data_IF_147621632469
#
_entry.id   IF_147621632469
#
_cell.length_a   1.000
_cell.length_b   1.000
_cell.length_c   1.000
_cell.angle_alpha   90.00
_cell.angle_beta   90.00
_cell.angle_gamma   90.00
#
_symmetry.space_group_name_H-M   'P 1'
#
loop_
_entity.id
_entity.type
_entity.pdbx_description
1 polymer ?
#
# COMPACT_ATOMS: atom_id res chain seq x y z
N UNK A 1 -19.93 -5.89 0.77
CA UNK A 1 -20.78 -4.65 0.92
C UNK A 1 -21.46 -3.85 -0.72
N UNK A 2 -22.60 -3.86 -1.04
CA UNK A 2 -23.11 -3.13 -2.20
C UNK A 2 -22.99 -1.57 -2.00
N UNK A 3 -22.63 -0.95 -2.92
CA UNK A 3 -22.46 0.17 -2.55
C UNK A 3 -23.78 1.06 -3.76
N UNK A 4 -24.31 1.50 -3.54
CA UNK A 4 -25.62 2.31 -4.39
C UNK A 4 -24.51 3.12 -5.64
N UNK A 5 -24.36 2.66 -6.21
CA UNK A 5 -23.73 3.61 -7.09
C UNK A 5 -24.42 3.72 -8.67
N UNK A 6 -24.66 5.33 -9.61
CA UNK A 6 -25.09 5.12 -10.74
C UNK A 6 -24.59 4.28 -11.54
N UNK A 7 -23.24 3.58 -11.68
CA UNK A 7 -22.29 2.61 -12.78
C UNK A 7 -22.26 1.38 -12.26
N UNK A 8 -21.83 0.46 -13.09
CA UNK A 8 -21.81 -0.80 -12.99
C UNK A 8 -20.20 -0.96 -12.00
N UNK A 9 -20.50 -1.60 -10.88
CA UNK A 9 -19.09 -2.06 -10.53
C UNK A 9 -18.90 -3.66 -10.42
N UNK A 10 -17.99 -4.17 -11.13
CA UNK A 10 -17.64 -5.06 -11.47
C UNK A 10 -17.29 -6.40 -9.69
N UNK A 11 -17.74 -7.38 -9.97
CA UNK A 11 -17.52 -7.94 -8.92
C UNK A 11 -16.82 -8.25 -8.28
N UNK A 12 -15.99 -8.16 -7.15
CA UNK A 12 -15.01 -8.02 -6.61
C UNK A 12 -14.54 -9.47 -6.22
N UNK A 13 -13.82 -10.54 -6.90
CA UNK A 13 -13.30 -11.86 -6.63
C UNK A 13 -12.52 -11.72 -5.66
N UNK A 14 -12.55 -12.28 -4.09
CA UNK A 14 -12.23 -12.18 -2.80
C UNK A 14 -11.26 -13.11 -2.54
N UNK A 15 -11.80 -14.01 -3.65
CA UNK A 15 -10.72 -15.56 -3.34
C UNK A 15 -9.04 -15.25 -3.92
N UNK A 16 -8.41 -15.83 -2.97
CA UNK A 16 -7.09 -15.65 -2.43
C UNK A 16 -6.48 -14.04 -3.48
N UNK A 17 -6.91 -12.90 -2.45
CA UNK A 17 -6.99 -11.84 -2.91
C UNK A 17 -5.18 -11.23 -2.45
N UNK A 18 -5.28 -11.68 -1.54
CA UNK A 18 -3.98 -11.24 -1.04
C UNK A 18 -2.57 -11.98 -2.14
N UNK A 19 -2.71 -13.06 -2.25
CA UNK A 19 -1.36 -13.98 -2.64
C UNK A 19 -1.84 -13.27 -4.09
N UNK A 20 -2.86 -13.15 -4.79
CA UNK A 20 -2.73 -12.38 -6.09
C UNK A 20 -2.33 -11.11 -6.29
N UNK A 21 -2.93 -10.50 -5.17
CA UNK A 21 -1.88 -9.15 -5.30
C UNK A 21 0.07 -9.28 -5.19
N UNK A 22 0.33 -10.07 -4.25
CA UNK A 22 1.85 -9.67 -3.85
C UNK A 22 2.48 -10.83 -5.25
N UNK A 23 1.61 -11.77 -6.28
CA UNK A 23 1.94 -12.42 -7.11
C UNK A 23 1.99 -11.00 -8.39
N UNK A 24 0.86 -10.66 -8.67
CA UNK A 24 0.83 -9.61 -9.57
C UNK A 24 2.09 -7.89 -9.62
N UNK A 25 1.99 -7.82 -7.54
CA UNK A 25 3.08 -7.24 -7.15
C UNK A 25 4.49 -7.07 -7.61
N UNK A 26 4.88 -8.59 -7.24
CA UNK A 26 6.08 -9.76 -7.76
C UNK A 26 6.16 -9.42 -9.41
N UNK A 27 5.23 -9.81 -9.84
CA UNK A 27 5.77 -9.14 -11.70
C UNK A 27 6.02 -8.01 -12.12
N UNK A 28 5.16 -6.79 -11.02
CA UNK A 28 5.64 -5.78 -11.78
C UNK A 28 7.30 -5.28 -11.48
N UNK A 29 7.62 -5.64 -9.93
CA UNK A 29 8.98 -5.70 -9.77
C UNK A 29 10.09 -5.70 -10.46
N UNK A 30 9.82 -7.49 -10.70
CA UNK A 30 10.77 -8.00 -11.84
C UNK A 30 10.44 -7.37 -13.37
N UNK A 31 9.32 -7.04 -13.89
CA UNK A 31 9.55 -7.01 -15.20
C UNK A 31 8.86 -5.11 -15.42
N UNK A 32 9.38 -4.68 -14.77
CA UNK A 32 9.48 -2.93 -14.74
C UNK A 32 10.47 -2.05 -13.93
N UNK A 33 10.78 -0.89 -13.85
CA UNK A 33 11.91 0.12 -13.11
C UNK A 33 11.67 0.24 -12.29
N UNK A 34 10.11 -0.09 -11.67
CA UNK A 34 9.50 0.44 -10.10
C UNK A 34 10.27 -0.35 -8.58
N UNK A 35 11.28 -1.02 -9.13
CA UNK A 35 12.06 -1.73 -8.01
C UNK A 35 12.61 -0.75 -7.25
N UNK A 36 13.68 0.30 -8.21
CA UNK A 36 14.67 0.96 -7.34
C UNK A 36 13.33 2.19 -6.64
N UNK A 37 12.63 2.70 -7.17
CA UNK A 37 11.73 3.91 -7.14
C UNK A 37 10.65 3.23 -5.17
N UNK A 38 10.51 2.15 -5.35
CA UNK A 38 9.63 1.84 -4.34
C UNK A 38 11.11 1.94 -3.50
N UNK A 39 11.94 0.96 -3.88
CA UNK A 39 12.86 0.93 -2.44
C UNK A 39 13.61 2.76 -1.77
N UNK A 40 14.05 3.47 -3.07
CA UNK A 40 14.02 4.57 -2.44
C UNK A 40 12.76 5.17 -1.40
N UNK A 41 11.59 4.97 -2.17
CA UNK A 41 10.43 5.79 -1.28
C UNK A 41 10.45 5.13 -0.03
N UNK A 42 10.62 3.66 0.12
CA UNK A 42 10.66 3.02 1.42
C UNK A 42 11.39 3.35 2.10
N UNK A 43 12.71 3.49 2.32
CA UNK A 43 13.85 4.52 3.03
C UNK A 43 13.27 5.92 3.34
N UNK A 44 13.14 6.95 1.95
CA UNK A 44 12.47 8.21 2.65
C UNK A 44 11.11 8.65 2.86
N UNK A 45 10.97 8.34 3.95
CA UNK A 45 9.70 8.94 5.17
C UNK A 45 9.82 10.20 5.30
N UNK A 46 8.93 10.60 4.19
CA UNK A 46 8.80 12.69 4.68
C UNK A 46 7.31 12.66 5.43
N UNK A 47 7.34 12.39 6.10
CA UNK A 47 6.06 12.99 7.36
C UNK A 47 5.73 14.25 7.49
N UNK A 48 5.95 15.69 6.91
CA UNK A 48 5.45 17.02 6.99
C UNK A 48 4.30 17.46 7.36
N UNK A 49 3.40 16.84 7.40
CA UNK A 49 2.01 17.01 7.67
C UNK A 49 0.72 18.19 6.52
N UNK A 50 1.70 18.63 5.34
CA UNK A 50 1.32 18.96 5.00
C UNK A 50 0.18 18.64 3.48
N UNK A 51 0.58 17.39 3.62
CA UNK A 51 -0.39 16.44 2.77
C UNK A 51 -1.88 15.80 3.71
N UNK A 52 -1.92 16.43 4.66
CA UNK A 52 -2.68 16.10 5.67
C UNK A 52 -4.14 17.42 5.67
N UNK A 53 -2.99 18.36 5.86
CA UNK A 53 -3.75 19.72 5.77
C UNK A 53 -4.69 20.29 4.22
N UNK A 54 -3.64 19.77 3.08
CA UNK A 54 -4.28 20.61 2.06
C UNK A 54 -5.73 19.09 1.83
N UNK A 55 -5.31 17.99 2.45
CA UNK A 55 -6.29 16.85 1.39
C UNK A 55 -7.97 17.29 1.84
N UNK A 56 -9.04 17.20 0.62
CA UNK A 56 -10.14 17.49 0.85
C UNK A 56 -10.86 16.25 0.91
N UNK A 57 -10.17 15.28 1.09
CA UNK A 57 -10.82 13.87 1.55
C UNK A 57 -10.85 13.45 3.49
N UNK A 58 -9.78 14.04 3.60
CA UNK A 58 -9.18 14.07 5.14
C UNK A 58 -10.23 15.03 5.66
N UNK A 59 -10.05 16.42 5.17
CA UNK A 59 -10.68 17.31 5.66
C UNK A 59 -12.25 16.95 5.98
N UNK A 60 -12.63 16.17 5.35
CA UNK A 60 -14.34 15.35 5.44
C UNK A 60 -14.11 14.54 5.82
N UNK A 61 -13.32 13.91 6.14
CA UNK A 61 -13.69 12.08 6.93
C UNK A 61 -12.90 12.73 8.47
N UNK A 62 -11.80 12.82 8.62
CA UNK A 62 -10.99 13.41 9.48
C UNK A 62 -10.30 11.97 10.07
N UNK A 63 -10.43 11.17 9.09
CA UNK A 63 -9.92 9.52 9.26
C UNK A 63 -8.50 9.84 9.21
N UNK A 64 -7.67 9.32 9.73
CA UNK A 64 -5.83 9.03 9.66
C UNK A 64 -5.58 8.25 7.97
N UNK A 65 -6.26 7.27 7.97
CA UNK A 65 -6.28 6.50 6.70
C UNK A 65 -6.31 7.05 5.47
N UNK A 66 -7.51 8.32 5.65
CA UNK A 66 -7.22 8.95 4.68
C UNK A 66 -6.02 9.90 4.03
N UNK A 67 -5.35 10.34 5.12
CA UNK A 67 -4.27 11.26 4.65
C UNK A 67 -3.47 10.28 3.32
N UNK A 68 -3.31 11.17 2.54
CA UNK A 68 -2.40 10.29 1.39
C UNK A 68 -0.82 9.93 1.75
N UNK A 69 -0.09 10.49 2.76
CA UNK A 69 1.14 9.88 3.24
C UNK A 69 0.90 8.50 3.83
N UNK A 70 -0.33 8.27 4.26
CA UNK A 70 -0.73 7.18 4.84
C UNK A 70 -1.38 5.94 4.16
N UNK A 71 -1.79 6.58 3.34
CA UNK A 71 -2.28 5.74 2.12
C UNK A 71 -1.07 4.71 1.80
N UNK A 72 0.20 5.74 1.08
CA UNK A 72 1.06 5.14 0.16
C UNK A 72 1.84 4.25 1.33
N UNK A 73 1.80 4.96 2.64
CA UNK A 73 2.74 4.05 3.38
C UNK A 73 2.16 2.27 3.64
N UNK A 74 0.80 2.08 3.53
CA UNK A 74 0.42 0.64 3.73
C UNK A 74 0.82 0.34 2.67
N UNK A 75 1.06 0.35 0.93
CA UNK A 75 1.34 -0.41 0.24
C UNK A 75 3.39 -0.36 0.27
N UNK A 76 3.96 0.59 0.92
CA UNK A 76 5.58 0.53 1.14
C UNK A 76 5.39 -0.59 2.69
N UNK A 77 4.90 -0.78 3.86
CA UNK A 77 4.84 -1.69 4.31
C UNK A 77 4.59 -3.29 3.91
N UNK A 78 3.62 -3.33 3.11
CA UNK A 78 3.85 -4.47 2.29
C UNK A 78 4.82 -4.98 1.56
N UNK A 79 5.69 -3.34 0.89
CA UNK A 79 6.77 -4.02 0.12
C UNK A 79 8.02 -4.37 0.90
N UNK A 80 8.32 -3.49 1.85
CA UNK A 80 9.03 -3.55 2.91
C UNK A 80 9.21 -5.26 3.46
N UNK A 81 7.50 -6.05 3.81
CA UNK A 81 7.51 -6.82 4.51
C UNK A 81 7.83 -8.12 3.52
N UNK A 82 7.60 -7.84 2.47
CA UNK A 82 7.77 -9.08 1.72
C UNK A 82 8.80 -9.22 0.39
N UNK A 83 8.87 -8.01 -0.05
CA UNK A 83 10.03 -7.76 -0.89
C UNK A 83 11.31 -7.39 -0.40
N UNK A 84 11.54 -6.96 0.29
CA UNK A 84 13.00 -6.99 1.32
C UNK A 84 13.34 -7.76 2.04
N UNK A 85 15.02 -7.74 1.92
CA UNK A 85 15.79 -9.17 2.66
C UNK A 85 15.31 -8.79 3.80
N UNK A 86 15.50 -7.53 4.61
CA UNK A 86 15.08 -7.19 6.09
C UNK A 86 13.79 -7.42 6.56
N UNK A 87 12.71 -7.39 5.83
CA UNK A 87 11.57 -7.50 6.18
C UNK A 87 11.14 -8.97 5.84
N UNK A 88 11.83 -9.85 4.88
CA UNK A 88 11.84 -11.66 4.90
C UNK A 88 11.72 -11.79 6.67
N UNK A 89 13.24 -11.10 6.65
CA UNK A 89 14.09 -12.13 7.75
C UNK A 89 13.04 -11.60 8.74
N UNK A 90 13.16 -10.57 9.35
CA UNK A 90 12.18 -10.16 10.26
C UNK A 90 10.58 -10.54 10.71
N UNK A 91 10.30 -10.88 9.25
CA UNK A 91 9.00 -11.92 9.03
C UNK A 91 8.99 -13.44 10.05
N UNK A 92 10.27 -14.46 9.49
CA UNK A 92 10.66 -15.60 10.04
C UNK A 92 11.12 -15.24 11.43
N UNK A 93 11.09 -14.38 12.26
CA UNK A 93 11.91 -14.39 13.74
C UNK A 93 10.76 -13.77 14.75
N UNK A 94 9.78 -13.79 14.08
CA UNK A 94 8.42 -13.63 14.77
C UNK A 94 7.92 -12.50 14.59
N UNK A 95 8.25 -11.55 14.01
CA UNK A 95 7.91 -9.81 14.39
C UNK A 95 6.63 -10.12 12.99
N UNK A 96 5.64 -9.54 13.29
CA UNK A 96 4.48 -9.69 12.17
C UNK A 96 4.10 -8.51 10.94
N UNK A 97 4.14 -7.20 11.78
CA UNK A 97 4.15 -5.75 11.48
C UNK A 97 4.87 -4.53 12.19
#
# INVERSE_FOLDING_TARGET
MAIACSYYLEDLDDRELPQRFLDAFAAILAHSNYAPVLDAAARMKARCGRCADTCPVYQVSGEQRDIPCERSELLLQVYRRYFTLGGNLRARLGDTF
#
